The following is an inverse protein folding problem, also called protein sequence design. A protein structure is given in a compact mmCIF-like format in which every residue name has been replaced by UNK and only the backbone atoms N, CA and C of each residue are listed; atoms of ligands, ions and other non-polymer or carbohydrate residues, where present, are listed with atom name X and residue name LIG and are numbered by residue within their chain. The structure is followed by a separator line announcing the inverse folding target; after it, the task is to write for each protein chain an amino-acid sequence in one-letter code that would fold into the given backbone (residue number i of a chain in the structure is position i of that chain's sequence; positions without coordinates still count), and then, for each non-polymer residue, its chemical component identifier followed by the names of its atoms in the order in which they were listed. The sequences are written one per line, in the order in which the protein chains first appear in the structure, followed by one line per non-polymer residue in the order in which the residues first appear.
data_IF_326085421943
#
_entry.id   IF_326085421943
#
_cell.length_a   1.000
_cell.length_b   1.000
_cell.length_c   1.000
_cell.angle_alpha   90.00
_cell.angle_beta   90.00
_cell.angle_gamma   90.00
#
_symmetry.space_group_name_H-M   'P 1'
#
loop_
_entity.id
_entity.type
_entity.pdbx_description
1 polymer ?
#
# COMPACT_ATOMS: atom_id res chain seq x y z
N UNK A 1 1.48 3.28 14.95
CA UNK A 1 1.94 2.13 14.30
C UNK A 1 1.42 2.84 12.60
N UNK A 2 2.35 4.10 12.23
CA UNK A 2 1.47 4.51 11.09
C UNK A 2 2.76 4.86 10.05
N UNK A 3 3.92 3.77 10.56
CA UNK A 3 4.80 3.73 9.72
C UNK A 3 4.98 2.71 8.70
N UNK A 4 5.28 2.61 7.34
CA UNK A 4 4.69 1.75 6.36
C UNK A 4 3.73 1.61 5.79
N UNK A 5 2.71 2.46 6.08
CA UNK A 5 1.65 2.66 5.54
C UNK A 5 0.59 3.69 4.71
N UNK A 6 0.07 3.40 3.80
CA UNK A 6 -0.42 4.32 2.16
C UNK A 6 -0.75 5.55 2.55
N UNK A 7 -0.75 6.41 1.89
CA UNK A 7 -0.86 8.14 2.01
C UNK A 7 -2.17 7.79 2.45
N UNK A 8 -3.02 7.31 1.86
CA UNK A 8 -4.43 7.19 2.02
C UNK A 8 -4.97 6.77 3.87
N UNK A 9 -4.03 5.93 3.96
CA UNK A 9 -4.07 5.22 5.13
C UNK A 9 -3.89 6.34 6.60
N UNK A 10 -2.99 7.08 6.28
CA UNK A 10 -2.26 8.06 6.92
C UNK A 10 -3.31 9.08 7.11
N UNK A 11 -3.91 9.28 5.85
CA UNK A 11 -4.97 10.34 6.33
C UNK A 11 -6.22 9.92 6.87
N UNK A 12 -6.55 8.37 6.31
CA UNK A 12 -7.80 8.19 7.56
C UNK A 12 -7.37 8.26 9.18
N UNK A 13 -6.35 8.25 9.31
CA UNK A 13 -5.25 8.16 10.66
C UNK A 13 -5.69 8.81 10.71
N UNK A 14 -5.67 10.38 10.34
CA UNK A 14 -5.55 11.65 10.83
C UNK A 14 -7.15 12.02 10.95
N UNK A 15 -7.97 11.78 10.24
CA UNK A 15 -9.51 11.78 10.47
C UNK A 15 -9.76 11.27 11.35
N UNK A 16 -9.12 10.08 11.76
CA UNK A 16 -9.66 9.51 13.07
C UNK A 16 -8.90 10.10 14.24
N UNK A 17 -8.13 10.21 14.23
CA UNK A 17 -7.50 11.02 15.56
C UNK A 17 -7.90 12.17 15.31
N UNK A 18 -8.20 13.21 14.59
CA UNK A 18 -8.99 14.64 14.61
C UNK A 18 -10.87 13.94 15.56
N UNK A 19 -11.09 13.29 14.63
CA UNK A 19 -12.68 12.95 15.24
C UNK A 19 -12.39 12.53 16.47
N UNK A 20 -11.92 11.24 17.51
CA UNK A 20 -11.66 11.12 18.79
C UNK A 20 -11.24 12.75 19.64
N UNK A 21 -10.25 13.07 19.13
CA UNK A 21 -9.55 14.73 19.71
C UNK A 21 -10.75 15.49 20.12
N UNK A 22 -11.25 15.97 18.74
CA UNK A 22 -12.50 16.66 18.90
C UNK A 22 -13.39 16.06 19.54
N UNK A 23 -14.18 15.04 19.49
CA UNK A 23 -15.11 14.35 19.97
C UNK A 23 -15.18 14.43 21.40
N UNK A 24 -13.95 13.95 22.03
CA UNK A 24 -13.45 14.40 23.57
C UNK A 24 -13.66 15.23 24.01
N UNK A 25 -13.11 16.55 23.39
CA UNK A 25 -13.17 17.73 23.40
C UNK A 25 -14.12 18.17 23.85
N UNK A 26 -15.17 18.12 22.80
CA UNK A 26 -16.83 18.80 22.80
C UNK A 26 -17.39 17.46 23.95
N UNK A 27 -17.54 16.55 24.35
CA UNK A 27 -18.03 15.56 25.07
C UNK A 27 -17.58 16.41 26.65
N UNK A 28 -16.83 16.70 26.56
CA UNK A 28 -16.09 16.91 27.95
C UNK A 28 -16.40 18.53 28.18
N UNK A 29 -16.39 19.21 27.42
CA UNK A 29 -17.54 20.49 27.54
C UNK A 29 -18.66 20.50 27.78
N UNK A 30 -19.45 19.41 27.19
CA UNK A 30 -20.70 19.34 27.38
C UNK A 30 -21.02 18.68 28.49
N UNK A 31 -20.48 17.67 28.89
CA UNK A 31 -20.32 16.99 30.48
C UNK A 31 -20.04 18.19 31.61
N UNK A 32 -19.00 19.09 31.43
CA UNK A 32 -18.75 20.11 32.66
C UNK A 32 -19.80 21.07 32.63
N UNK A 33 -19.95 22.04 31.43
CA UNK A 33 -20.92 22.98 31.07
C UNK A 33 -22.33 22.09 31.77
N UNK A 34 -22.46 20.87 31.74
CA UNK A 34 -24.18 20.05 31.98
C UNK A 34 -23.97 20.37 33.23
N UNK A 35 -22.96 19.85 34.24
CA UNK A 35 -22.63 19.91 35.62
C UNK A 35 -22.67 21.05 36.09
N UNK A 36 -22.23 22.02 35.57
CA UNK A 36 -22.30 23.37 36.09
C UNK A 36 -23.35 24.23 35.93
N UNK A 37 -24.47 23.96 35.33
CA UNK A 37 -25.77 24.54 35.01
C UNK A 37 -27.05 23.69 35.50
N UNK A 38 -26.82 22.09 35.38
CA UNK A 38 -28.00 21.51 35.36
C UNK A 38 -27.74 20.10 37.15
N UNK A 39 -26.50 20.06 37.56
CA UNK A 39 -25.81 19.66 38.44
C UNK A 39 -26.70 18.34 38.54
N UNK A 40 -25.59 17.07 37.58
CA UNK A 40 -25.88 16.03 37.33
C UNK A 40 -26.05 15.11 38.24
N UNK A 41 -26.63 14.52 39.24
CA UNK A 41 -26.18 13.48 40.04
C UNK A 41 -25.86 12.28 39.79
N UNK A 42 -25.78 11.76 38.85
CA UNK A 42 -25.16 10.42 38.08
C UNK A 42 -23.79 10.82 37.97
N UNK A 43 -23.23 11.57 37.44
CA UNK A 43 -21.67 12.01 37.59
C UNK A 43 -21.10 11.48 38.87
N UNK A 44 -21.66 11.60 40.25
CA UNK A 44 -20.86 10.95 41.05
C UNK A 44 -21.07 9.51 41.63
N UNK A 45 -22.50 8.65 40.82
CA UNK A 45 -22.12 7.38 41.20
C UNK A 45 -21.16 6.67 40.83
N UNK A 46 -20.94 5.57 41.45
CA UNK A 46 -20.04 4.61 40.77
C UNK A 46 -20.40 3.67 39.44
N UNK A 47 -19.56 3.85 38.32
CA UNK A 47 -20.18 2.66 36.85
C UNK A 47 -19.48 1.89 37.14
N UNK A 48 -20.60 0.58 36.56
CA UNK A 48 -19.92 -0.77 36.35
C UNK A 48 -19.32 -0.46 34.93
N UNK A 49 -18.60 -1.49 34.91
CA UNK A 49 -18.21 -2.08 33.27
C UNK A 49 -19.31 -2.57 32.12
N UNK A 50 -20.57 -2.75 32.66
CA UNK A 50 -21.07 -2.07 31.16
C UNK A 50 -21.82 -0.92 31.26
N UNK A 51 -22.12 -0.04 32.29
CA UNK A 51 -22.48 1.39 32.18
C UNK A 51 -21.19 2.08 31.75
N UNK A 52 -20.07 1.59 31.78
CA UNK A 52 -18.79 2.29 30.61
C UNK A 52 -19.08 2.24 29.71
N UNK A 53 -19.20 0.97 28.94
CA UNK A 53 -19.16 0.32 27.36
C UNK A 53 -20.54 1.23 27.11
N UNK A 54 -21.74 1.82 27.88
CA UNK A 54 -22.69 2.07 27.72
C UNK A 54 -22.27 3.59 27.16
N UNK A 55 -21.84 4.22 27.84
CA UNK A 55 -21.57 5.06 27.94
C UNK A 55 -20.48 5.72 26.98
N UNK A 56 -19.60 4.84 26.80
CA UNK A 56 -18.69 4.74 25.05
C UNK A 56 -19.65 4.85 23.77
N UNK A 57 -20.36 3.99 23.98
CA UNK A 57 -21.46 3.75 22.58
C UNK A 57 -22.26 4.96 22.43
N UNK A 58 -22.94 5.62 23.11
CA UNK A 58 -23.48 7.19 23.25
C UNK A 58 -22.47 8.18 23.21
N UNK A 59 -21.57 8.25 23.72
CA UNK A 59 -20.64 9.25 22.97
C UNK A 59 -20.07 9.10 22.34
N UNK A 60 -19.69 7.85 21.15
CA UNK A 60 -19.40 7.75 19.64
C UNK A 60 -20.68 7.70 18.93
N UNK A 61 -21.50 7.10 19.21
CA UNK A 61 -23.37 7.94 18.58
C UNK A 61 -23.51 9.09 18.61
N UNK A 62 -23.12 9.84 19.20
CA UNK A 62 -23.54 11.54 19.56
C UNK A 62 -22.25 12.36 18.65
N UNK A 63 -21.01 11.79 18.75
CA UNK A 63 -19.31 12.34 18.68
C UNK A 63 -19.69 12.22 16.94
N UNK A 64 -20.39 10.86 16.39
CA UNK A 64 -20.78 11.02 15.10
C UNK A 64 -21.74 11.75 14.41
N UNK A 65 -22.74 11.70 14.87
CA UNK A 65 -23.93 12.67 14.28
C UNK A 65 -23.65 14.00 14.68
N UNK A 66 -22.62 14.93 15.15
CA UNK A 66 -22.50 15.68 15.53
C UNK A 66 -21.35 16.47 14.44
N UNK A 67 -20.52 15.46 14.44
CA UNK A 67 -19.01 15.67 13.27
C UNK A 67 -19.63 14.99 12.14
N UNK A 68 -20.83 14.36 11.39
CA UNK A 68 -20.57 13.68 10.17
C UNK A 68 -20.98 15.65 9.60
N UNK A 69 -22.24 15.97 9.41
CA UNK A 69 -21.52 17.79 8.63
C UNK A 69 -20.30 18.36 8.41
N UNK A 70 -19.30 18.04 9.27
CA UNK A 70 -17.93 18.34 9.57
C UNK A 70 -16.96 17.72 8.66
N UNK A 71 -17.94 16.35 8.15
CA UNK A 71 -16.90 15.37 7.14
C UNK A 71 -15.81 15.56 6.40
N UNK A 72 -16.29 16.76 5.55
CA UNK A 72 -15.12 17.48 4.57
C UNK A 72 -14.51 18.26 5.01
N UNK A 73 -14.67 18.90 6.42
CA UNK A 73 -13.16 19.91 7.14
C UNK A 73 -12.77 18.30 7.44
N UNK A 74 -12.55 17.84 8.23
CA UNK A 74 -12.12 16.65 8.69
C UNK A 74 -11.01 16.14 7.26
N UNK A 75 -12.01 16.19 6.27
CA UNK A 75 -11.01 15.67 5.14
C UNK A 75 -9.75 16.76 4.27
N UNK A 76 -10.46 17.85 4.71
CA UNK A 76 -9.41 19.19 4.49
C UNK A 76 -8.19 19.14 5.06
N UNK A 77 -8.72 18.75 6.73
CA UNK A 77 -7.79 18.75 7.64
C UNK A 77 -6.70 17.78 7.29
N UNK A 78 -7.27 16.55 7.06
CA UNK A 78 -6.40 15.40 6.48
C UNK A 78 -5.07 15.64 5.38
N UNK A 79 -5.69 16.27 4.04
CA UNK A 79 -4.94 16.79 3.45
C UNK A 79 -4.35 17.76 3.82
N UNK A 80 -4.65 18.75 4.67
CA UNK A 80 -3.52 19.84 5.21
C UNK A 80 -2.65 19.37 5.64
N UNK A 81 -2.62 18.60 6.70
CA UNK A 81 -1.88 17.82 7.59
C UNK A 81 -0.81 16.92 6.78
N UNK A 82 -1.17 16.08 5.69
CA UNK A 82 -0.64 15.00 4.64
C UNK A 82 -0.78 16.00 3.45
N UNK A 83 0.37 16.90 3.63
CA UNK A 83 0.21 17.66 1.87
C UNK A 83 1.05 16.94 0.84
N UNK A 84 0.24 16.88 0.08
CA UNK A 84 1.33 16.40 -1.66
C UNK A 84 1.89 18.06 -1.79
N UNK A 85 3.18 17.43 -1.06
CA UNK A 85 4.43 18.47 -1.76
C UNK A 85 4.05 18.04 -3.64
N UNK A 86 3.15 18.61 -4.43
CA UNK A 86 3.16 19.04 -5.98
C UNK A 86 4.51 19.31 -6.38
N UNK A 87 5.55 18.02 -6.43
CA UNK A 87 7.10 18.81 -7.53
C UNK A 87 6.53 18.36 -8.61
N UNK A 88 6.01 19.74 -9.48
CA UNK A 88 5.66 19.50 -10.76
C UNK A 88 6.49 19.23 -11.91
N UNK A 89 6.46 18.20 -12.16
CA UNK A 89 7.06 17.10 -13.18
C UNK A 89 6.45 16.22 -13.95
N UNK A 90 5.95 15.10 -12.93
CA UNK A 90 5.94 13.95 -13.92
C UNK A 90 4.38 14.03 -14.41
N UNK A 91 3.77 14.47 -13.51
CA UNK A 91 2.02 14.39 -13.52
C UNK A 91 1.22 15.83 -14.49
N UNK A 92 2.54 16.90 -15.26
CA UNK A 92 1.74 17.86 -16.21
C UNK A 92 1.36 17.06 -17.28
N UNK A 93 0.83 15.77 -17.66
CA UNK A 93 1.01 15.31 -18.79
C UNK A 93 -0.98 14.82 -18.12
N UNK A 94 -1.67 15.03 -17.20
CA UNK A 94 -2.94 14.73 -16.83
C UNK A 94 -3.55 15.78 -17.06
N UNK A 95 -3.64 16.78 -18.62
CA UNK A 95 -4.14 18.08 -18.46
C UNK A 95 -5.58 17.32 -18.93
N UNK A 96 -6.95 18.26 -17.96
CA UNK A 96 -7.91 18.06 -18.16
C UNK A 96 -8.30 18.51 -19.70
N UNK A 97 -7.79 19.54 -20.36
CA UNK A 97 -8.26 19.78 -21.77
C UNK A 97 -8.11 18.54 -22.93
N UNK A 98 -7.03 17.48 -22.39
CA UNK A 98 -6.54 16.10 -23.42
C UNK A 98 -8.19 15.31 -22.84
N UNK A 99 -9.19 15.86 -22.45
CA UNK A 99 -10.70 14.88 -22.11
C UNK A 99 -11.18 15.40 -23.46
N UNK A 100 -11.07 16.30 -24.38
CA UNK A 100 -11.28 16.34 -25.62
C UNK A 100 -11.04 15.59 -26.53
N UNK A 101 -10.13 14.87 -26.55
CA UNK A 101 -9.51 14.01 -27.22
C UNK A 101 -9.05 12.79 -26.36
N UNK A 102 -9.86 12.02 -25.94
CA UNK A 102 -9.97 10.82 -24.94
C UNK A 102 -8.71 9.76 -25.52
N UNK A 103 -8.68 9.39 -27.00
CA UNK A 103 -7.55 8.73 -27.36
C UNK A 103 -6.37 9.03 -26.85
N UNK A 104 -5.97 10.30 -27.13
CA UNK A 104 -5.01 11.07 -26.47
C UNK A 104 -4.79 11.08 -25.47
N UNK A 105 -5.63 11.42 -24.52
CA UNK A 105 -5.33 10.75 -22.82
C UNK A 105 -4.96 9.48 -22.14
N UNK A 106 -5.73 8.71 -23.17
CA UNK A 106 -5.39 7.04 -23.11
C UNK A 106 -4.16 6.76 -23.40
N UNK A 107 -3.53 7.22 -24.26
CA UNK A 107 -2.34 6.98 -24.98
C UNK A 107 -1.32 7.46 -24.23
N UNK A 108 -0.88 8.40 -23.20
CA UNK A 108 -0.83 9.27 -21.96
C UNK A 108 -0.70 8.51 -20.76
N UNK A 109 -1.84 8.35 -20.24
CA UNK A 109 -2.08 7.15 -19.58
C UNK A 109 -1.49 5.95 -19.55
N UNK A 110 -1.14 5.73 -20.86
CA UNK A 110 -0.41 4.21 -20.78
C UNK A 110 1.01 4.15 -20.58
N UNK A 111 1.84 5.21 -20.99
CA UNK A 111 2.93 5.94 -20.84
C UNK A 111 3.69 6.16 -19.90
N UNK A 112 2.29 6.53 -18.89
CA UNK A 112 2.81 6.84 -17.39
C UNK A 112 2.60 5.43 -16.83
N UNK A 113 1.49 4.67 -17.05
CA UNK A 113 1.45 3.81 -16.56
C UNK A 113 2.67 2.45 -16.60
N UNK A 114 3.28 2.46 -17.68
CA UNK A 114 4.73 2.15 -18.20
C UNK A 114 5.57 2.29 -17.32
N UNK A 115 6.04 4.01 -17.15
CA UNK A 115 6.88 4.15 -16.16
C UNK A 115 6.34 4.18 -14.59
N UNK A 116 5.34 3.84 -14.18
CA UNK A 116 4.88 3.35 -12.83
C UNK A 116 5.17 2.05 -12.81
N UNK A 117 5.28 0.95 -13.76
CA UNK A 117 5.59 -0.56 -13.86
C UNK A 117 6.94 -0.79 -13.64
N UNK A 118 7.75 0.07 -14.35
CA UNK A 118 9.56 0.25 -14.07
C UNK A 118 9.76 0.71 -12.90
N UNK A 119 9.07 1.55 -11.98
CA UNK A 119 9.78 2.39 -10.97
C UNK A 119 9.20 0.67 -9.54
N UNK A 120 7.85 0.00 -10.18
CA UNK A 120 7.67 -1.65 -9.48
C UNK A 120 8.94 -1.97 -9.30
N UNK A 121 8.64 -2.26 -10.26
CA UNK A 121 9.97 -3.17 -11.02
C UNK A 121 11.70 -3.12 -9.92
N UNK A 122 11.79 -2.12 -10.46
CA UNK A 122 13.06 -1.02 -9.37
C UNK A 122 12.82 -1.38 -7.69
N UNK A 123 11.97 -0.89 -7.20
CA UNK A 123 11.59 -1.05 -5.85
C UNK A 123 12.26 -2.50 -5.49
N UNK A 124 10.82 -3.14 -6.62
CA UNK A 124 11.41 -4.95 -5.85
C UNK A 124 12.62 -5.55 -6.01
N UNK A 125 13.12 -4.85 -7.34
CA UNK A 125 14.65 -5.87 -7.45
C UNK A 125 15.41 -4.58 -6.04
N UNK A 126 15.44 -3.22 -5.28
CA UNK A 126 16.30 -2.98 -4.66
C UNK A 126 16.05 -3.71 -2.93
N UNK A 127 14.56 -4.01 -2.97
CA UNK A 127 14.06 -4.87 -2.01
C UNK A 127 15.00 -5.91 -2.09
N UNK A 128 15.07 -6.83 -2.92
CA UNK A 128 15.25 -8.39 -3.39
C UNK A 128 17.16 -8.02 -2.52
N UNK A 129 17.89 -7.06 -3.14
CA UNK A 129 19.32 -6.48 -3.33
C UNK A 129 19.86 -6.74 -1.20
N UNK A 130 18.39 -6.43 -0.90
CA UNK A 130 18.73 -6.39 0.87
C UNK A 130 19.18 -7.44 1.56
N UNK A 131 18.30 -8.57 0.99
CA UNK A 131 18.29 -9.72 2.05
C UNK A 131 19.87 -10.01 1.28
N UNK A 132 20.71 -10.12 0.20
CA UNK A 132 22.57 -9.72 -0.10
C UNK A 132 22.97 -9.12 0.75
N UNK A 133 22.90 -7.78 0.84
CA UNK A 133 23.64 -6.82 1.42
C UNK A 133 22.85 -5.66 1.96
N UNK A 134 22.31 -5.74 3.07
CA UNK A 134 21.78 -4.76 3.14
C UNK A 134 22.06 -2.93 3.54
N UNK A 135 21.33 -2.07 2.92
CA UNK A 135 21.82 -0.98 2.90
C UNK A 135 21.11 0.56 3.08
N UNK A 136 20.81 0.77 4.08
CA UNK A 136 20.37 2.39 4.47
C UNK A 136 20.06 2.98 3.63
N UNK A 137 20.80 3.49 2.10
CA UNK A 137 20.41 4.44 1.20
C UNK A 137 19.17 3.65 0.58
N UNK A 138 19.28 2.16 0.06
CA UNK A 138 18.46 1.45 -0.61
C UNK A 138 16.94 1.40 0.34
N UNK A 139 16.90 1.75 1.24
CA UNK A 139 15.44 1.33 2.15
C UNK A 139 14.82 3.01 1.84
N UNK A 140 15.44 4.12 2.14
CA UNK A 140 15.02 5.58 1.67
C UNK A 140 14.73 5.41 0.54
N UNK A 141 14.73 4.74 -0.87
CA UNK A 141 14.71 4.57 -2.00
C UNK A 141 13.05 4.45 -2.47
N UNK A 142 13.43 2.88 -1.72
CA UNK A 142 12.48 1.72 -1.73
C UNK A 142 10.69 3.04 -0.82
N UNK A 143 11.50 3.39 0.38
CA UNK A 143 10.32 4.56 0.70
C UNK A 143 9.88 5.11 -0.05
N UNK A 144 10.36 6.32 -0.69
CA UNK A 144 10.34 7.33 -1.61
C UNK A 144 9.57 6.78 -3.04
N UNK A 145 10.16 5.90 -3.60
CA UNK A 145 9.53 4.89 -5.06
C UNK A 145 7.87 4.29 -4.09
N UNK A 146 7.76 3.92 -3.00
CA UNK A 146 6.87 3.28 -3.03
C UNK A 146 5.75 4.82 -2.41
N UNK A 147 6.06 5.85 -2.20
CA UNK A 147 5.33 7.36 -2.27
C UNK A 147 5.20 8.06 -3.65
N UNK A 148 5.45 6.93 -4.63
CA UNK A 148 5.41 7.87 -5.94
C UNK A 148 4.75 6.60 -6.71
N UNK A 149 4.56 5.63 -6.47
CA UNK A 149 3.24 4.74 -6.43
C UNK A 149 2.41 4.77 -6.23
N UNK A 150 1.94 5.11 -4.98
CA UNK A 150 0.34 5.27 -4.23
C UNK A 150 -0.06 6.92 -5.18
N UNK A 151 1.26 7.49 -5.46
CA UNK A 151 0.75 9.11 -5.96
C UNK A 151 0.43 8.72 -7.34
N UNK A 152 0.88 7.50 -7.95
CA UNK A 152 0.61 7.33 -9.69
C UNK A 152 -0.95 6.43 -9.57
N UNK A 153 -1.00 5.63 -8.68
CA UNK A 153 -2.31 4.97 -8.39
C UNK A 153 -3.73 6.08 -8.80
N UNK A 154 -3.19 7.11 -7.21
CA UNK A 154 -4.25 7.58 -7.30
C UNK A 154 -4.59 8.92 -8.59
N UNK A 155 -3.42 9.05 -9.47
CA UNK A 155 -3.62 10.51 -10.22
C UNK A 155 -4.37 9.42 -11.26
N UNK A 156 -3.31 8.46 -11.60
CA UNK A 156 -3.85 8.05 -12.96
C UNK A 156 -5.35 7.24 -12.82
N UNK A 157 -5.85 6.72 -11.39
CA UNK A 157 -6.89 5.83 -11.43
C UNK A 157 -7.57 6.89 -11.33
N UNK A 158 -7.83 8.24 -10.94
CA UNK A 158 -8.55 9.06 -11.23
C UNK A 158 -9.08 9.82 -12.14
N UNK A 159 -7.94 9.98 -13.27
CA UNK A 159 -8.35 10.43 -14.43
C UNK A 159 -8.47 9.49 -15.37
N UNK A 160 -8.30 8.18 -15.37
CA UNK A 160 -8.90 6.89 -16.74
C UNK A 160 -10.49 7.16 -16.20
N UNK A 161 -10.77 6.91 -14.93
CA UNK A 161 -11.98 7.29 -14.66
C UNK A 161 -13.00 8.03 -15.22
N UNK A 162 -12.59 9.31 -15.12
CA UNK A 162 -12.56 10.60 -15.84
C UNK A 162 -12.92 9.76 -17.15
N UNK A 163 -11.89 9.83 -17.98
CA UNK A 163 -11.70 9.51 -19.45
C UNK A 163 -13.22 8.52 -19.62
N UNK A 164 -13.43 7.42 -18.83
CA UNK A 164 -14.59 6.47 -19.34
C UNK A 164 -15.74 7.17 -19.11
N UNK A 165 -15.80 8.02 -18.37
CA UNK A 165 -17.60 9.24 -18.57
C UNK A 165 -17.22 9.71 -19.64
N UNK A 166 -16.62 10.36 -21.04
CA UNK A 166 -16.38 10.80 -21.65
C UNK A 166 -16.57 10.31 -23.13
N UNK A 167 -17.37 9.59 -22.82
CA UNK A 167 -17.98 9.24 -25.00
C UNK A 167 -16.66 8.65 -25.68
N UNK A 168 -15.69 7.97 -24.84
CA UNK A 168 -15.17 7.04 -25.60
C UNK A 168 -14.60 5.91 -26.20
N UNK A 169 -14.39 5.72 -26.92
CA UNK A 169 -14.42 4.61 -28.37
C UNK A 169 -14.54 3.00 -27.70
N UNK A 170 -14.92 2.04 -28.01
CA UNK A 170 -14.99 1.10 -27.39
C UNK A 170 -13.32 0.12 -27.50
N UNK A 171 -12.38 0.59 -28.07
CA UNK A 171 -11.52 0.60 -27.89
C UNK A 171 -10.95 0.95 -27.01
N UNK A 172 -10.71 1.87 -26.87
CA UNK A 172 -10.04 3.22 -26.15
C UNK A 172 -10.48 2.64 -24.38
N UNK A 173 -11.77 2.28 -24.11
CA UNK A 173 -12.67 1.38 -23.07
C UNK A 173 -11.92 0.17 -22.57
N UNK A 174 -11.48 -0.45 -23.79
CA UNK A 174 -10.63 -1.99 -23.46
C UNK A 174 -9.78 -1.44 -22.52
N UNK A 175 -8.48 -0.07 -23.50
CA UNK A 175 -7.52 0.32 -23.13
C UNK A 175 -7.47 1.11 -21.74
N UNK A 176 -8.36 1.49 -21.24
CA UNK A 176 -8.64 2.07 -19.76
C UNK A 176 -8.62 0.83 -18.98
N UNK A 177 -9.94 0.37 -19.40
CA UNK A 177 -10.26 -0.85 -17.98
C UNK A 177 -8.84 -1.98 -18.13
N UNK A 178 -8.01 -2.06 -19.08
CA UNK A 178 -6.33 -2.52 -19.15
C UNK A 178 -5.23 -1.73 -17.71
N UNK A 179 -5.26 -0.22 -18.30
CA UNK A 179 -4.42 0.29 -17.74
C UNK A 179 -5.23 0.30 -15.67
N UNK A 180 -6.27 0.32 -15.67
CA UNK A 180 -7.01 0.13 -14.68
C UNK A 180 -6.40 -0.77 -13.42
N UNK A 181 -6.56 -1.72 -14.15
CA UNK A 181 -6.10 -3.12 -13.26
C UNK A 181 -4.36 -3.35 -13.32
N UNK A 182 -4.08 -3.22 -14.24
CA UNK A 182 -2.07 -2.67 -14.02
C UNK A 182 -1.90 -1.67 -13.25
N UNK A 183 -2.36 -0.61 -12.66
CA UNK A 183 -1.70 0.51 -11.91
C UNK A 183 -2.11 0.22 -10.70
N UNK A 184 -3.19 -0.62 -9.92
CA UNK A 184 -3.65 -1.70 -8.88
C UNK A 184 -2.18 -3.07 -9.01
N UNK A 185 -2.50 -3.54 -9.58
CA UNK A 185 -1.19 -4.45 -9.36
C UNK A 185 0.71 -4.22 -9.78
N UNK A 186 0.53 -2.81 -9.92
CA UNK A 186 2.29 -1.66 -10.16
C UNK A 186 2.43 -1.29 -8.79
N UNK A 187 1.33 -0.84 -7.94
CA UNK A 187 1.36 -0.60 -6.46
C UNK A 187 1.39 -1.76 -5.63
N UNK A 188 0.73 -2.42 -6.32
CA UNK A 188 0.79 -3.80 -5.29
C UNK A 188 2.57 -4.24 -5.23
N UNK A 189 2.93 -4.57 -6.31
CA UNK A 189 4.24 -4.95 -6.40
C UNK A 189 5.24 -4.22 -5.84
N UNK A 190 5.04 -2.55 -5.26
CA UNK A 190 5.10 -1.86 -4.55
C UNK A 190 5.53 -1.73 -2.88
N UNK A 191 4.23 -2.07 -2.41
CA UNK A 191 3.52 -3.04 -1.24
C UNK A 191 4.94 -3.82 -0.86
N UNK A 192 4.05 -4.60 -1.44
CA UNK A 192 5.25 -6.06 -1.81
C UNK A 192 6.62 -5.98 -1.34
N UNK A 193 7.07 -5.02 -2.92
CA UNK A 193 8.75 -4.28 -1.69
C UNK A 193 9.07 -3.94 -0.61
N UNK A 194 8.06 -2.79 0.01
CA UNK A 194 8.09 -2.15 0.89
C UNK A 194 8.43 -3.79 1.87
N UNK A 195 7.28 -4.61 2.12
CA UNK A 195 7.51 -5.34 2.78
C UNK A 195 8.52 -6.25 2.85
N UNK A 196 9.06 -6.71 1.85
CA UNK A 196 10.61 -7.16 2.00
C UNK A 196 11.66 -6.48 2.71
N UNK A 197 11.24 -5.42 2.27
CA UNK A 197 12.73 -4.26 2.92
C UNK A 197 12.48 -4.57 4.43
N UNK A 198 11.45 -4.52 4.82
CA UNK A 198 11.34 -4.37 6.52
C UNK A 198 11.74 -5.92 6.97
N UNK A 199 11.23 -6.88 6.47
CA UNK A 199 11.70 -8.09 6.69
C UNK A 199 13.33 -8.50 6.69
N UNK A 200 14.00 -7.73 5.14
CA UNK A 200 15.44 -7.76 4.92
C UNK A 200 15.93 -6.68 6.76
N UNK A 201 15.21 -5.54 6.77
CA UNK A 201 15.96 -4.92 7.95
C UNK A 201 15.79 -5.87 9.08
N UNK A 202 14.64 -6.55 9.46
CA UNK A 202 14.67 -7.04 10.52
C UNK A 202 15.83 -8.17 10.93
N UNK A 203 16.08 -9.27 9.58
CA UNK A 203 17.08 -10.16 9.37
C UNK A 203 18.84 -9.28 9.94
N UNK A 204 18.72 -7.77 9.18
CA UNK A 204 20.21 -7.29 9.45
C UNK A 204 20.15 -6.72 10.91
N UNK A 205 18.67 -5.89 11.72
CA UNK A 205 19.01 -5.22 12.87
C UNK A 205 19.23 -6.86 14.04
N UNK A 206 18.87 -7.69 13.82
CA UNK A 206 18.52 -9.07 14.61
C UNK A 206 19.99 -9.85 14.82
N UNK A 207 20.53 -9.61 13.80
CA UNK A 207 21.72 -10.24 13.02
C UNK A 207 21.73 -11.96 12.43
N UNK A 208 20.67 -12.17 11.93
CA UNK A 208 20.07 -13.44 11.64
C UNK A 208 20.89 -13.72 10.12
N UNK A 209 20.91 -15.09 9.99
CA UNK A 209 21.89 -15.22 8.66
C UNK A 209 21.11 -16.22 8.46
N UNK A 210 20.61 -16.58 6.84
CA UNK A 210 20.50 -18.21 6.31
C UNK A 210 21.26 -19.30 6.66
N UNK A 211 21.11 -20.37 6.61
CA UNK A 211 21.89 -21.44 6.04
C UNK A 211 22.79 -21.32 5.27
N UNK A 212 23.90 -22.00 4.69
CA UNK A 212 23.90 -21.95 2.96
C UNK A 212 22.80 -22.34 2.83
N UNK A 213 22.48 -23.48 2.50
CA UNK A 213 21.33 -23.87 1.77
C UNK A 213 20.45 -22.95 1.28
N UNK A 214 19.96 -22.80 2.60
CA UNK A 214 18.42 -21.96 2.85
C UNK A 214 19.03 -20.52 1.92
N UNK A 215 19.97 -19.88 2.05
CA UNK A 215 20.76 -18.83 0.63
C UNK A 215 21.02 -19.39 -0.36
N UNK A 216 20.86 -20.57 -1.50
CA UNK A 216 21.09 -20.84 -2.22
C UNK A 216 19.56 -20.81 -2.66
N UNK A 217 18.70 -21.49 -1.99
CA UNK A 217 17.26 -21.17 -1.77
C UNK A 217 16.81 -19.94 -2.41
N UNK A 218 17.25 -19.12 -1.79
CA UNK A 218 16.58 -17.56 -1.64
C UNK A 218 17.34 -17.08 -2.76
N UNK A 219 18.62 -17.26 -3.09
CA UNK A 219 19.20 -16.58 -3.90
C UNK A 219 18.30 -17.20 -5.92
N UNK A 220 18.04 -18.93 -5.77
CA UNK A 220 17.53 -19.12 -6.81
C UNK A 220 15.96 -18.42 -7.04
N UNK A 221 15.40 -18.42 -5.85
CA UNK A 221 13.89 -17.66 -5.70
C UNK A 221 13.95 -16.51 -6.30
N UNK A 222 14.54 -15.52 -5.99
CA UNK A 222 14.56 -14.21 -6.05
C UNK A 222 15.38 -13.86 -7.52
N UNK A 223 16.24 -15.02 -8.22
CA UNK A 223 16.47 -14.65 -9.72
C UNK A 223 15.43 -15.06 -10.65
N UNK A 224 14.47 -15.99 -10.60
CA UNK A 224 13.41 -16.64 -11.02
C UNK A 224 12.44 -15.04 -10.52
N UNK A 225 11.97 -14.64 -9.60
CA UNK A 225 11.72 -13.57 -9.80
C UNK A 225 11.77 -12.64 -10.50
N UNK A 226 12.90 -11.68 -10.31
CA UNK A 226 13.24 -11.04 -11.07
C UNK A 226 13.19 -11.35 -13.01
N UNK A 227 13.33 -12.54 -13.00
CA UNK A 227 13.26 -12.89 -14.18
C UNK A 227 11.83 -13.01 -15.00
N UNK A 228 10.75 -13.49 -14.08
CA UNK A 228 9.44 -12.98 -13.89
C UNK A 228 9.00 -11.94 -14.00
N UNK A 229 9.22 -10.73 -13.08
CA UNK A 229 9.31 -9.53 -13.00
C UNK A 229 9.44 -8.68 -14.67
N UNK A 230 10.44 -9.44 -14.88
CA UNK A 230 10.97 -8.45 -15.87
C UNK A 230 10.10 -9.14 -17.60
N UNK A 231 10.01 -10.18 -17.78
CA UNK A 231 8.94 -11.06 -18.55
C UNK A 231 7.44 -10.32 -18.65
N UNK A 232 6.87 -9.86 -17.52
CA UNK A 232 5.82 -9.31 -17.49
C UNK A 232 5.67 -8.14 -17.78
N UNK A 233 6.39 -7.31 -17.12
CA UNK A 233 6.47 -6.12 -17.48
C UNK A 233 6.61 -5.56 -18.77
N UNK A 234 7.67 -6.50 -19.86
CA UNK A 234 7.65 -6.48 -21.06
C UNK A 234 6.65 -6.73 -21.89
N UNK A 235 6.04 -8.48 -21.49
CA UNK A 235 4.91 -8.10 -22.10
C UNK A 235 3.56 -6.99 -22.17
N UNK A 236 3.81 -6.66 -21.02
CA UNK A 236 2.76 -5.61 -20.92
C UNK A 236 3.28 -4.46 -21.78
N UNK A 237 4.31 -3.64 -21.81
CA UNK A 237 4.63 -2.47 -22.74
C UNK A 237 4.76 -3.06 -24.23
N UNK A 238 5.12 -4.10 -24.40
CA UNK A 238 4.78 -4.53 -25.90
C UNK A 238 3.48 -4.61 -26.73
N UNK A 239 2.48 -5.16 -25.20
CA UNK A 239 1.40 -5.50 -25.44
C UNK A 239 0.90 -6.73 -27.00
N UNK A 240 2.15 -7.54 -26.75
CA UNK A 240 1.99 -8.94 -27.41
C UNK A 240 1.80 -9.95 -26.21
N UNK A 241 0.49 -10.44 -27.55
CA UNK A 241 -0.06 -12.09 -26.32
C UNK A 241 0.81 -13.20 -26.60
N UNK A 242 2.08 -12.62 -27.35
CA UNK A 242 2.74 -14.29 -27.51
C UNK A 242 4.21 -14.40 -26.28
N UNK A 243 4.77 -13.30 -26.07
CA UNK A 243 5.73 -12.64 -24.65
C UNK A 243 4.56 -12.84 -23.87
N UNK A 244 2.95 -12.60 -23.42
CA UNK A 244 2.96 -13.07 -22.16
C UNK A 244 2.44 -14.98 -22.16
N UNK A 245 2.22 -15.11 -23.34
CA UNK A 245 2.70 -17.20 -22.77
C UNK A 245 3.66 -17.36 -22.43
N UNK A 246 4.78 -16.96 -22.80
CA UNK A 246 6.19 -16.90 -21.94
C UNK A 246 6.21 -16.63 -20.46
N UNK A 247 5.03 -15.83 -19.81
CA UNK A 247 5.12 -15.58 -18.28
C UNK A 247 4.33 -16.85 -17.69
N UNK A 248 3.47 -17.32 -17.91
CA UNK A 248 3.16 -18.99 -17.25
C UNK A 248 3.94 -19.98 -17.00
N UNK A 249 5.09 -20.14 -17.91
CA UNK A 249 5.69 -21.27 -17.30
C UNK A 249 6.47 -20.74 -16.28
N UNK A 250 7.05 -19.11 -16.31
CA UNK A 250 7.70 -18.93 -14.80
C UNK A 250 7.39 -18.85 -13.77
N UNK A 251 5.92 -18.52 -13.96
CA UNK A 251 4.78 -18.11 -12.83
C UNK A 251 4.56 -19.74 -12.29
N UNK A 252 4.11 -21.20 -13.15
CA UNK A 252 3.90 -22.36 -12.58
C UNK A 252 5.35 -22.67 -12.24
N UNK A 253 6.45 -22.54 -12.59
CA UNK A 253 7.61 -22.58 -12.14
C UNK A 253 7.97 -22.05 -10.63
N UNK A 254 7.58 -20.62 -10.54
CA UNK A 254 7.96 -20.06 -9.00
C UNK A 254 7.23 -20.85 -7.81
N UNK A 255 6.10 -20.96 -8.58
CA UNK A 255 4.88 -21.60 -7.62
C UNK A 255 5.20 -22.83 -6.93
N UNK A 256 6.18 -23.81 -7.80
CA UNK A 256 6.66 -25.62 -7.57
C UNK A 256 7.60 -25.02 -6.66
N UNK A 257 8.46 -23.83 -6.92
CA UNK A 257 9.76 -24.10 -6.47
C UNK A 257 9.56 -23.01 -4.69
N UNK A 258 8.37 -22.55 -4.87
CA UNK A 258 8.07 -21.64 -3.41
C UNK A 258 7.54 -22.70 -2.77
N UNK A 259 6.45 -23.75 -3.12
CA UNK A 259 6.16 -24.68 -2.33
C UNK A 259 7.15 -26.09 -2.16
N UNK A 260 8.52 -26.11 -2.45
CA UNK A 260 9.55 -27.29 -2.01
C UNK A 260 10.46 -26.17 -1.08
N UNK A 261 10.16 -25.43 -1.54
CA UNK A 261 11.70 -24.24 -0.27
C UNK A 261 10.61 -24.10 1.24
N UNK A 262 9.47 -24.25 1.10
CA UNK A 262 8.16 -24.30 2.21
C UNK A 262 8.46 -25.69 2.60
N UNK A 263 8.26 -26.42 2.19
CA UNK A 263 8.58 -27.89 2.63
C UNK A 263 9.98 -28.40 3.48
N UNK A 264 11.04 -27.87 2.83
CA UNK A 264 12.76 -27.47 2.80
C UNK A 264 12.57 -27.32 4.15
N UNK A 265 12.22 -25.54 4.54
CA UNK A 265 12.02 -25.30 6.18
C UNK A 265 11.42 -25.41 6.95
N UNK A 266 10.32 -26.32 6.43
CA UNK A 266 9.73 -26.69 7.59
C UNK A 266 10.14 -28.27 8.28
N UNK A 267 11.05 -29.05 7.11
CA UNK A 267 12.02 -30.42 7.56
C UNK A 267 13.22 -29.19 8.36
N UNK A 268 13.37 -28.52 8.06
CA UNK A 268 14.63 -27.83 8.72
C UNK A 268 14.71 -27.02 10.38
N UNK A 269 12.86 -26.78 10.44
CA UNK A 269 12.63 -26.32 11.78
C UNK A 269 12.08 -27.36 12.20
N UNK A 270 11.59 -28.47 11.87
CA UNK A 270 11.03 -29.99 13.07
C UNK A 270 12.84 -30.77 13.28
N UNK A 271 14.35 -30.55 12.34
CA UNK A 271 14.95 -31.02 12.69
C UNK A 271 16.30 -29.85 13.53
N UNK A 272 15.64 -28.87 13.95
CA UNK A 272 16.26 -27.70 15.01
C UNK A 272 18.02 -27.16 13.99
N UNK A 273 17.12 -26.82 13.09
CA UNK A 273 18.50 -26.27 11.68
C UNK A 273 18.42 -25.54 11.39
N UNK A 274 17.17 -24.53 11.81
CA UNK A 274 16.37 -23.31 11.51
C UNK A 274 15.52 -22.49 12.90
N UNK A 275 15.62 -21.13 13.29
CA UNK A 275 14.97 -20.81 13.72
C UNK A 275 13.24 -20.28 13.55
N UNK A 276 12.39 -20.29 14.50
CA UNK A 276 11.41 -19.65 14.18
C UNK A 276 11.49 -18.53 13.99
N UNK A 277 11.89 -17.80 13.91
CA UNK A 277 12.74 -16.20 13.08
C UNK A 277 12.50 -16.49 12.09
N UNK A 278 13.57 -16.95 11.38
CA UNK A 278 13.99 -17.20 10.17
C UNK A 278 13.08 -17.87 9.31
N UNK A 279 11.87 -18.06 10.08
CA UNK A 279 10.94 -18.67 9.23
C UNK A 279 10.21 -17.73 9.18
N UNK A 280 9.65 -16.99 10.01
CA UNK A 280 8.56 -15.76 9.67
C UNK A 280 9.51 -15.17 8.14
N UNK A 281 10.67 -14.62 8.26
CA UNK A 281 11.22 -13.95 7.34
C UNK A 281 11.30 -14.83 5.84
N UNK A 282 11.51 -15.91 5.97
CA UNK A 282 11.67 -16.57 4.63
C UNK A 282 10.14 -16.95 4.25
N UNK A 283 9.13 -16.65 5.13
CA UNK A 283 7.48 -17.28 4.94
C UNK A 283 7.34 -15.91 4.44
N UNK A 284 7.35 -14.27 4.72
CA UNK A 284 7.42 -13.12 3.98
C UNK A 284 8.09 -13.07 3.01
N UNK A 285 9.14 -14.06 2.50
CA UNK A 285 9.85 -13.52 1.06
C UNK A 285 9.13 -14.82 0.54
N UNK A 286 8.36 -15.97 0.33
CA UNK A 286 8.05 -16.85 -0.42
C UNK A 286 6.51 -16.24 -0.53
#
# INVERSE_FOLDING_TARGET
SSIGVSRNAKRVSVIHISFNLIGTALGLLALFGGEMFLNLPFLAEPIGAVGIAFCHTIFNVCTTLVLLPFSRQLERLANKVISTEDKPSDFAFLDPRLMRTPGVAVSECAVMTNRMGALALESMQLALAQFIQYDGSREEQILANEDKLDTYEDRLGGYLVQISQHGTSSADMRTVSRLLHAIGDFERIGDHALNLQESAKELHEKQLTFSPIAREEVDVLTSLLEDLLNSALRSFQSDDPQMARQVEPLEETMDLLTEEIRSRHIRRLQSGQCTIQLGFILNDLL
#
